data_IF_992538779180
#
_entry.id   IF_992538779180
#
_cell.length_a   1.000
_cell.length_b   1.000
_cell.length_c   1.000
_cell.angle_alpha   90.00
_cell.angle_beta   90.00
_cell.angle_gamma   90.00
#
_symmetry.space_group_name_H-M   'P 1'
#
loop_
_entity.id
_entity.type
_entity.pdbx_description
1 polymer ?
#
# COMPACT_ATOMS: atom_id res chain seq x y z
N UNK A 1 -15.38 -2.50 -10.77
CA UNK A 1 -16.43 -2.23 -8.90
C UNK A 1 -17.17 -3.39 -9.08
N UNK A 2 -18.08 -3.55 -9.52
CA UNK A 2 -19.33 -4.55 -9.35
C UNK A 2 -19.11 -5.96 -8.89
N UNK A 3 -17.69 -6.38 -9.12
CA UNK A 3 -17.50 -7.63 -8.91
C UNK A 3 -16.63 -8.42 -8.35
N UNK A 4 -16.26 -6.99 -7.87
CA UNK A 4 -15.36 -6.42 -6.63
C UNK A 4 -16.20 -6.55 -4.87
N UNK A 5 -17.10 -5.48 -5.34
CA UNK A 5 -18.00 -5.39 -4.40
C UNK A 5 -18.87 -6.99 -4.01
N UNK A 6 -19.13 -7.64 -5.41
CA UNK A 6 -20.30 -8.89 -5.01
C UNK A 6 -19.24 -9.82 -4.07
N UNK A 7 -17.81 -9.52 -4.78
CA UNK A 7 -16.94 -10.85 -3.90
C UNK A 7 -16.51 -10.14 -2.50
N UNK A 8 -16.41 -9.14 -1.79
CA UNK A 8 -16.51 -8.54 -0.81
C UNK A 8 -18.00 -9.25 0.29
N UNK A 9 -18.83 -8.47 -0.49
CA UNK A 9 -19.82 -8.90 0.01
C UNK A 9 -20.07 -10.96 0.08
N UNK A 10 -20.46 -11.36 -0.71
CA UNK A 10 -21.11 -12.60 -0.76
C UNK A 10 -20.25 -13.61 -0.41
N UNK A 11 -18.44 -13.00 -0.72
CA UNK A 11 -17.44 -14.15 -0.55
C UNK A 11 -16.65 -14.52 0.70
N UNK A 12 -16.12 -12.77 0.78
CA UNK A 12 -15.58 -12.12 1.80
C UNK A 12 -16.27 -12.49 3.30
N UNK A 13 -17.60 -12.23 3.04
CA UNK A 13 -18.51 -11.63 3.87
C UNK A 13 -18.60 -10.47 4.80
N UNK A 14 -18.25 -9.08 4.27
CA UNK A 14 -18.14 -7.86 4.84
C UNK A 14 -18.92 -7.77 6.21
N UNK A 15 -20.16 -8.17 6.43
CA UNK A 15 -21.18 -8.30 7.61
C UNK A 15 -20.83 -9.12 8.50
N UNK A 16 -20.05 -10.09 8.26
CA UNK A 16 -19.40 -10.61 9.13
C UNK A 16 -18.04 -10.04 10.17
N UNK A 17 -17.64 -9.55 9.19
CA UNK A 17 -15.87 -8.49 9.59
C UNK A 17 -16.77 -7.77 10.28
N UNK A 18 -17.63 -6.92 9.85
CA UNK A 18 -17.99 -6.08 10.52
C UNK A 18 -18.54 -6.16 11.90
N UNK A 19 -18.64 -7.25 12.19
CA UNK A 19 -18.85 -7.89 13.58
C UNK A 19 -18.12 -8.06 14.80
N UNK A 20 -16.50 -7.71 14.10
CA UNK A 20 -15.30 -8.11 14.64
C UNK A 20 -14.84 -6.63 15.75
N UNK A 21 -14.75 -6.83 16.89
CA UNK A 21 -13.95 -5.14 17.34
C UNK A 21 -13.28 -4.97 16.87
N UNK A 22 -13.39 -3.43 16.40
CA UNK A 22 -12.42 -2.43 15.83
C UNK A 22 -12.88 -2.40 14.39
N UNK A 23 -14.15 -3.38 13.28
CA UNK A 23 -14.52 -3.06 12.40
C UNK A 23 -15.58 -2.80 11.92
N UNK A 24 -16.54 -2.51 13.19
CA UNK A 24 -17.76 -1.81 13.14
C UNK A 24 -18.09 -0.85 12.03
N UNK A 25 -17.69 -0.01 11.48
CA UNK A 25 -17.89 0.87 10.70
C UNK A 25 -17.13 0.24 9.17
N UNK A 26 -16.73 -0.78 9.06
CA UNK A 26 -16.20 -1.76 7.92
C UNK A 26 -17.32 -2.57 6.99
N UNK A 27 -18.54 -1.84 6.67
CA UNK A 27 -19.62 -2.27 6.19
C UNK A 27 -19.99 -2.07 4.62
N UNK A 28 -20.50 -2.99 4.35
CA UNK A 28 -20.50 -2.98 2.73
C UNK A 28 -20.48 -1.20 2.30
N UNK A 29 -21.05 -0.24 2.27
CA UNK A 29 -21.52 0.83 2.14
C UNK A 29 -19.58 1.48 2.28
N UNK A 30 -19.40 1.73 3.49
CA UNK A 30 -17.56 1.90 3.53
C UNK A 30 -16.99 1.36 2.75
N UNK A 31 -16.89 0.25 2.50
CA UNK A 31 -16.35 -0.67 1.62
C UNK A 31 -16.63 0.12 -0.18
N UNK A 32 -18.10 0.06 -0.40
CA UNK A 32 -18.03 0.81 -1.73
C UNK A 32 -17.74 2.28 -1.76
N UNK A 33 -18.00 2.92 -0.78
CA UNK A 33 -17.22 4.55 -0.58
C UNK A 33 -15.29 4.48 -1.29
N UNK A 34 -15.01 3.62 -0.42
CA UNK A 34 -13.55 3.41 -0.24
C UNK A 34 -13.00 3.04 -2.04
N UNK A 35 -14.03 1.70 -1.96
CA UNK A 35 -13.30 1.65 -3.58
C UNK A 35 -13.93 2.46 -4.70
N UNK A 36 -14.73 3.54 -4.68
CA UNK A 36 -14.92 4.24 -5.35
C UNK A 36 -13.76 5.20 -5.80
N UNK A 37 -13.34 5.97 -4.81
CA UNK A 37 -12.50 6.75 -4.33
C UNK A 37 -11.21 6.59 -5.00
N UNK A 38 -10.90 4.70 -4.59
CA UNK A 38 -9.69 4.31 -5.00
C UNK A 38 -9.55 3.96 -6.46
N UNK A 39 -11.01 3.79 -6.97
CA UNK A 39 -10.80 3.60 -8.78
C UNK A 39 -10.47 5.01 -8.81
N UNK A 40 -11.36 6.02 -8.87
CA UNK A 40 -10.70 7.40 -9.10
C UNK A 40 -9.25 7.71 -9.02
N UNK A 41 -8.21 7.67 -8.00
CA UNK A 41 -6.86 7.64 -8.09
C UNK A 41 -6.79 7.03 -9.23
N UNK A 42 -6.80 5.26 -8.75
CA UNK A 42 -6.06 5.14 -9.84
C UNK A 42 -6.26 5.59 -11.16
N UNK A 43 -7.92 5.21 -11.89
CA UNK A 43 -8.01 5.67 -13.43
C UNK A 43 -7.09 6.93 -13.62
N UNK A 44 -7.54 8.13 -12.66
CA UNK A 44 -7.31 9.49 -13.55
C UNK A 44 -5.55 10.22 -13.05
N UNK A 45 -5.13 9.17 -11.95
CA UNK A 45 -3.54 9.88 -11.60
C UNK A 45 -3.13 8.81 -11.78
N UNK A 46 -2.85 7.59 -11.19
CA UNK A 46 -1.93 6.50 -11.12
C UNK A 46 -1.89 5.87 -13.00
N UNK A 47 -2.78 5.13 -13.29
CA UNK A 47 -3.12 4.28 -14.83
C UNK A 47 -2.23 5.21 -15.58
N UNK A 48 -2.24 6.64 -16.03
CA UNK A 48 -1.86 6.99 -16.52
C UNK A 48 -0.44 7.21 -17.38
N UNK A 49 0.61 7.19 -15.72
CA UNK A 49 1.58 6.94 -15.68
C UNK A 49 2.10 5.57 -15.86
N UNK A 50 1.70 4.99 -16.22
CA UNK A 50 2.12 3.21 -16.32
C UNK A 50 2.96 3.10 -17.49
N UNK A 51 2.16 4.03 -18.72
CA UNK A 51 3.40 4.17 -20.02
C UNK A 51 3.87 5.29 -20.07
N UNK A 52 4.31 6.24 -19.00
CA UNK A 52 5.14 6.78 -18.83
C UNK A 52 6.52 6.45 -18.27
N UNK A 53 5.95 4.97 -17.52
CA UNK A 53 7.39 4.46 -16.38
C UNK A 53 7.91 3.43 -17.30
N UNK A 54 7.38 3.41 -18.40
CA UNK A 54 8.21 2.29 -19.78
C UNK A 54 8.92 3.26 -20.39
N UNK A 55 8.43 4.30 -20.64
CA UNK A 55 9.14 5.20 -21.92
C UNK A 55 10.33 5.81 -21.00
N UNK A 56 10.07 6.52 -19.63
CA UNK A 56 10.96 7.30 -19.06
C UNK A 56 11.27 6.89 -17.79
N UNK A 57 11.78 5.45 -17.58
CA UNK A 57 12.21 5.09 -16.53
C UNK A 57 12.94 5.63 -15.15
N UNK A 58 12.41 5.21 -14.16
CA UNK A 58 13.47 6.30 -13.00
C UNK A 58 15.23 5.86 -13.45
N UNK A 59 16.16 6.28 -13.63
CA UNK A 59 17.53 6.60 -13.70
C UNK A 59 18.13 7.01 -12.62
N UNK A 60 19.53 6.27 -12.32
CA UNK A 60 20.40 6.55 -11.21
C UNK A 60 21.60 7.51 -11.79
N UNK A 61 21.78 8.54 -11.62
CA UNK A 61 22.66 9.11 -11.75
C UNK A 61 24.37 8.99 -10.84
N UNK A 62 25.50 9.19 -11.46
CA UNK A 62 26.67 9.50 -10.54
C UNK A 62 26.68 10.55 -9.08
N UNK A 63 26.83 9.95 -8.32
CA UNK A 63 27.07 10.28 -6.86
C UNK A 63 25.40 10.23 -5.92
N UNK A 64 25.50 9.15 -6.22
CA UNK A 64 24.21 8.12 -5.57
C UNK A 64 22.60 9.59 -5.77
N UNK A 65 22.81 10.00 -6.45
CA UNK A 65 21.43 10.68 -7.29
C UNK A 65 20.51 9.84 -7.79
N UNK A 66 18.87 9.79 -7.45
CA UNK A 66 18.33 9.08 -8.61
C UNK A 66 17.13 10.35 -8.91
N UNK A 67 16.34 10.06 -10.49
CA UNK A 67 15.31 10.65 -10.88
C UNK A 67 14.52 9.48 -11.30
N UNK A 68 13.50 10.22 -10.43
CA UNK A 68 11.87 9.14 -10.71
C UNK A 68 11.15 9.12 -12.23
N UNK A 69 10.37 8.11 -12.30
CA UNK A 69 9.73 8.78 -13.53
C UNK A 69 8.75 10.16 -13.61
N UNK A 70 8.68 10.98 -14.73
CA UNK A 70 8.15 12.60 -14.66
C UNK A 70 6.56 11.71 -14.08
N UNK A 71 5.88 12.55 -12.93
CA UNK A 71 4.56 12.48 -12.59
C UNK A 71 4.47 11.49 -11.38
N UNK A 72 5.84 10.35 -10.77
CA UNK A 72 5.36 9.60 -10.13
C UNK A 72 5.67 10.42 -8.77
N UNK A 73 6.16 11.56 -8.14
CA UNK A 73 6.40 12.24 -6.71
C UNK A 73 5.23 12.44 -6.87
N UNK A 74 4.35 13.29 -7.55
CA UNK A 74 3.22 14.18 -7.32
C UNK A 74 2.28 13.00 -7.16
N UNK A 75 2.21 11.95 -7.75
CA UNK A 75 1.11 10.84 -8.16
C UNK A 75 1.38 10.18 -6.59
N UNK A 76 2.58 10.27 -5.76
CA UNK A 76 2.71 9.57 -4.75
C UNK A 76 2.42 10.38 -3.33
N UNK A 77 2.70 11.71 -3.95
CA UNK A 77 2.21 12.75 -2.73
C UNK A 77 0.22 12.60 -2.48
N UNK A 78 0.10 12.30 -3.93
CA UNK A 78 -1.62 12.21 -3.78
C UNK A 78 -1.89 11.42 -3.22
N UNK A 79 -0.89 9.64 -3.44
CA UNK A 79 -1.82 8.79 -2.84
C UNK A 79 -1.70 8.57 -1.37
N UNK A 80 -0.46 9.56 -0.66
CA UNK A 80 -0.09 9.55 0.55
C UNK A 80 -1.08 10.74 1.31
N UNK A 81 -1.21 12.08 1.01
CA UNK A 81 -2.30 12.78 1.44
C UNK A 81 -3.86 12.15 1.66
N UNK A 82 -4.39 11.57 0.47
CA UNK A 82 -5.44 10.54 0.62
C UNK A 82 -5.32 9.55 1.48
N UNK A 83 -4.40 8.98 2.43
CA UNK A 83 -4.37 8.12 3.34
C UNK A 83 -4.01 6.63 2.75
N UNK A 84 -3.83 6.42 1.63
CA UNK A 84 -3.90 5.06 0.65
C UNK A 84 -2.79 4.58 1.42
N UNK A 85 -1.79 4.99 2.27
CA UNK A 85 -0.84 3.49 2.49
C UNK A 85 -1.39 3.14 3.95
N UNK A 86 -2.20 4.31 4.77
CA UNK A 86 -2.56 3.86 5.78
C UNK A 86 -3.95 3.22 6.47
N UNK A 87 -4.35 2.72 4.92
CA UNK A 87 -6.06 2.16 4.51
C UNK A 87 -6.30 1.17 5.83
N UNK A 88 -5.05 0.21 5.72
CA UNK A 88 -5.40 -1.16 6.10
C UNK A 88 -4.67 -1.09 8.12
N UNK A 89 -3.81 -0.18 8.39
CA UNK A 89 -2.92 -0.44 9.61
C UNK A 89 -3.83 0.08 10.28
N UNK A 90 -3.13 0.58 12.04
CA UNK A 90 -3.83 0.74 13.30
C UNK A 90 -3.86 2.58 12.93
N UNK A 91 -4.94 2.82 13.52
CA UNK A 91 -5.38 4.39 13.83
C UNK A 91 -4.13 4.72 14.93
N UNK A 92 -4.05 3.66 16.04
CA UNK A 92 -2.99 4.18 17.20
C UNK A 92 -1.78 4.95 16.45
N UNK A 93 -1.74 4.69 15.24
CA UNK A 93 0.18 5.20 14.47
C UNK A 93 -0.83 6.43 13.59
N UNK A 94 -1.71 7.13 13.11
CA UNK A 94 -2.50 7.29 12.18
C UNK A 94 -3.43 6.48 10.90
N UNK A 95 -3.43 5.41 11.02
CA UNK A 95 -3.83 4.24 10.14
C UNK A 95 -5.46 4.64 10.06
N UNK A 96 -6.30 3.73 8.73
CA UNK A 96 -7.89 4.01 8.83
C UNK A 96 -7.98 2.72 9.61
N UNK A 97 -7.24 1.47 9.92
CA UNK A 97 -7.69 0.83 10.94
C UNK A 97 -9.05 -0.66 9.86
N UNK A 98 -9.00 -0.08 8.50
CA UNK A 98 -9.99 -0.67 8.01
C UNK A 98 -9.43 -2.17 7.45
N UNK A 99 -10.11 -3.31 6.95
CA UNK A 99 -9.87 -4.52 6.89
C UNK A 99 -8.98 -4.74 6.17
N UNK A 100 -8.27 -5.80 6.44
CA UNK A 100 -7.41 -6.10 5.01
C UNK A 100 -8.00 -6.56 3.37
N UNK A 101 -9.43 -7.43 3.83
CA UNK A 101 -10.05 -7.52 2.50
C UNK A 101 -10.18 -6.05 1.80
N UNK A 102 -10.83 -4.85 2.21
CA UNK A 102 -11.08 -3.23 1.60
C UNK A 102 -9.73 -3.27 0.67
N UNK A 103 -8.54 -3.19 1.88
CA UNK A 103 -6.93 -2.78 1.62
C UNK A 103 -6.74 -4.41 0.33
N UNK A 104 -6.88 -5.63 0.08
CA UNK A 104 -6.73 -6.07 -0.85
C UNK A 104 -7.53 -5.75 -1.95
N UNK A 105 -8.54 -5.06 -1.98
CA UNK A 105 -9.45 -5.13 -3.25
C UNK A 105 -8.65 -3.41 -4.01
N UNK A 106 -8.28 -2.83 -2.61
CA UNK A 106 -7.43 -1.35 -3.71
C UNK A 106 -6.28 -1.74 -3.87
N UNK A 107 -5.56 -2.42 -3.20
CA UNK A 107 -4.00 -3.00 -3.88
C UNK A 107 -4.66 -3.53 -5.55
N UNK A 108 -5.05 -4.75 -5.78
CA UNK A 108 -5.70 -5.28 -7.15
C UNK A 108 -5.97 -4.21 -7.91
N UNK A 109 -6.19 -2.63 -7.84
CA UNK A 109 -6.66 -1.82 -8.59
C UNK A 109 -5.43 -1.02 -8.25
N UNK A 110 -4.61 -0.89 -7.45
CA UNK A 110 -3.38 -0.17 -7.92
C UNK A 110 -2.39 -0.85 -8.40
N UNK A 111 -2.28 -2.24 -8.33
CA UNK A 111 -1.37 -3.08 -9.28
C UNK A 111 -1.96 -2.89 -10.53
N UNK A 112 -3.07 -3.32 -11.21
CA UNK A 112 -3.82 -3.63 -12.57
C UNK A 112 -3.61 -1.95 -12.98
N UNK A 113 -3.25 -0.53 -12.28
CA UNK A 113 -3.31 0.90 -12.86
C UNK A 113 -1.48 0.87 -13.28
N UNK A 114 -1.00 0.61 -12.17
CA UNK A 114 0.51 0.93 -12.16
C UNK A 114 1.65 0.20 -11.28
N UNK A 115 2.08 -1.27 -11.75
CA UNK A 115 2.42 -2.00 -10.93
C UNK A 115 3.73 -1.47 -10.35
N UNK A 116 4.36 -1.11 -11.50
CA UNK A 116 6.16 -0.40 -11.40
C UNK A 116 5.84 1.12 -9.60
N UNK A 117 4.95 1.52 -10.00
CA UNK A 117 4.28 2.74 -8.93
C UNK A 117 4.35 1.71 -7.44
N UNK A 118 3.17 0.53 -8.02
CA UNK A 118 2.89 -0.07 -6.63
C UNK A 118 3.66 -0.86 -5.46
N UNK A 119 4.92 -0.94 -6.69
CA UNK A 119 5.98 -1.72 -5.69
C UNK A 119 6.74 -0.62 -4.52
N UNK A 120 6.56 0.41 -4.16
CA UNK A 120 6.93 1.25 -3.18
C UNK A 120 6.17 1.06 -2.29
N UNK A 121 4.73 1.64 -2.38
CA UNK A 121 3.26 0.80 -1.13
C UNK A 121 3.66 -0.34 -1.00
N UNK A 122 4.18 -1.12 -1.56
CA UNK A 122 3.50 -2.62 -1.35
C UNK A 122 4.51 -3.13 -0.13
N UNK A 123 6.31 -2.22 -0.48
CA UNK A 123 7.27 -2.93 0.03
C UNK A 123 7.72 -2.27 1.88
N UNK A 124 6.21 -0.89 2.03
CA UNK A 124 6.07 0.25 2.73
C UNK A 124 5.34 -0.90 3.52
N UNK A 125 4.30 -1.08 3.63
CA UNK A 125 3.18 -2.15 4.29
C UNK A 125 3.86 -3.35 4.38
N UNK A 126 5.15 -3.72 3.93
CA UNK A 126 5.58 -5.60 4.61
C UNK A 126 6.44 -4.66 5.59
N UNK A 127 7.40 -3.74 5.32
CA UNK A 127 8.26 -2.45 6.34
C UNK A 127 7.13 -2.33 7.88
N UNK A 128 6.01 -1.53 7.55
CA UNK A 128 4.59 -1.72 8.02
C UNK A 128 4.51 -2.73 9.58
N UNK A 129 4.19 -3.82 8.45
CA UNK A 129 3.71 -5.41 9.27
C UNK A 129 4.68 -5.90 10.33
N UNK A 130 6.18 -5.48 9.76
CA UNK A 130 7.15 -6.40 10.53
C UNK A 130 7.81 -5.56 11.53
N UNK A 131 7.32 -4.39 11.47
CA UNK A 131 7.44 -3.49 13.21
C UNK A 131 6.24 -3.71 13.94
N UNK A 132 4.97 -3.75 13.52
CA UNK A 132 4.25 -4.21 14.24
C UNK A 132 4.49 -5.71 14.86
N UNK A 133 4.70 -6.76 14.19
CA UNK A 133 5.09 -7.85 14.36
C UNK A 133 5.91 -7.83 15.77
N UNK A 134 6.92 -7.48 15.62
CA UNK A 134 8.66 -7.66 15.87
C UNK A 134 9.38 -6.11 16.20
N UNK A 135 9.21 -5.14 15.69
CA UNK A 135 9.55 -4.15 16.08
C UNK A 135 9.56 -3.70 18.05
N UNK A 136 10.22 -3.23 18.30
CA UNK A 136 10.58 -2.70 19.98
C UNK A 136 9.31 -0.99 20.06
N UNK A 137 9.17 -1.08 21.43
CA UNK A 137 7.50 0.19 21.55
C UNK A 137 8.51 1.21 20.80
N UNK A 138 10.04 1.57 21.00
CA UNK A 138 10.55 2.57 20.87
C UNK A 138 10.44 2.58 19.06
N UNK A 139 11.04 1.45 18.37
CA UNK A 139 10.96 1.45 16.87
C UNK A 139 9.46 1.65 16.26
N UNK A 140 8.98 1.36 17.50
CA UNK A 140 7.32 1.59 16.32
C UNK A 140 6.72 3.19 16.60
N UNK A 141 7.19 3.39 18.12
CA UNK A 141 7.34 5.30 17.67
C UNK A 141 7.73 6.04 16.92
N UNK A 142 8.69 5.66 16.61
CA UNK A 142 9.90 6.63 15.57
C UNK A 142 9.20 6.21 14.21
N UNK A 143 9.24 5.19 14.14
CA UNK A 143 8.39 5.06 12.25
C UNK A 143 7.27 4.86 11.81
N UNK A 144 6.75 3.94 12.41
CA UNK A 144 5.56 3.71 11.84
C UNK A 144 4.27 4.95 11.89
N UNK A 145 4.63 5.95 12.47
CA UNK A 145 3.49 6.65 11.74
C UNK A 145 4.25 7.96 10.58
N UNK A 146 5.61 7.73 10.56
CA UNK A 146 5.55 8.41 9.18
C UNK A 146 5.77 7.40 7.67
N UNK A 147 5.52 6.34 8.54
CA UNK A 147 5.90 5.11 7.33
C UNK A 147 4.16 5.01 6.73
N UNK A 148 3.16 4.85 7.61
CA UNK A 148 1.67 4.50 7.53
C UNK A 148 1.39 6.18 6.62
N UNK A 149 1.69 7.34 7.13
CA UNK A 149 1.16 8.55 6.34
C UNK A 149 1.88 8.76 5.05
N UNK A 150 3.04 7.96 4.64
CA UNK A 150 3.60 7.32 3.51
C UNK A 150 4.86 9.09 3.23
N UNK A 151 4.99 9.82 4.42
CA UNK A 151 5.93 10.26 4.78
C UNK A 151 7.30 9.67 4.72
N UNK A 152 7.66 8.70 4.89
CA UNK A 152 8.70 8.11 4.64
C UNK A 152 8.10 6.69 4.03
N UNK A 153 9.23 6.13 2.78
CA UNK A 153 8.88 4.99 2.42
C UNK A 153 9.54 3.62 2.94
N UNK A 154 9.14 2.69 2.95
CA UNK A 154 9.86 1.40 3.36
C UNK A 154 10.57 0.64 2.02
N UNK A 155 11.61 -0.18 2.16
CA UNK A 155 12.52 -1.22 1.42
C UNK A 155 12.47 -2.50 1.77
N UNK A 156 12.86 -3.41 1.16
CA UNK A 156 12.99 -4.99 1.34
C UNK A 156 14.22 -5.22 0.47
N UNK A 157 15.63 -5.56 1.43
CA UNK A 157 16.61 -6.15 1.17
C UNK A 157 16.83 -7.26 2.02
N UNK A 158 16.05 -8.39 1.06
CA UNK A 158 15.71 -9.87 1.63
C UNK A 158 16.82 -10.54 1.23
N UNK A 159 17.40 -10.76 -0.03
CA UNK A 159 18.22 -11.14 -1.00
C UNK A 159 19.77 -10.74 -0.98
N UNK A 160 20.77 -11.96 -0.14
CA UNK A 160 22.56 -11.92 0.24
C UNK A 160 22.33 -12.61 -1.28
N UNK A 161 24.04 -12.80 -1.48
CA UNK A 161 24.91 -12.71 -2.51
C UNK A 161 24.65 -14.60 -2.55
N UNK A 162 24.69 -15.08 -1.33
CA UNK A 162 24.59 -16.45 -1.11
C UNK A 162 23.03 -16.98 -1.53
N UNK A 163 22.08 -16.09 -1.10
CA UNK A 163 20.61 -16.22 -0.26
C UNK A 163 19.87 -15.80 -1.31
N UNK A 164 18.87 -15.73 -2.50
CA UNK A 164 18.22 -15.56 -3.55
C UNK A 164 17.09 -16.19 -3.24
N UNK A 165 16.57 -17.45 -3.83
CA UNK A 165 14.98 -17.82 -3.79
C UNK A 165 14.89 -18.57 -2.67
N UNK A 166 16.54 -19.16 -2.48
CA UNK A 166 16.51 -20.51 -1.00
C UNK A 166 16.79 -19.56 0.07
N UNK A 167 15.98 -19.08 1.22
CA UNK A 167 15.64 -18.08 1.97
C UNK A 167 16.07 -18.63 2.88
N UNK A 168 16.17 -20.22 3.01
CA UNK A 168 16.93 -20.73 4.44
C UNK A 168 18.80 -20.43 4.57
N UNK A 169 19.09 -20.14 3.28
CA UNK A 169 20.32 -19.96 3.53
C UNK A 169 20.93 -18.37 3.85
N UNK A 170 19.69 -17.51 4.50
CA UNK A 170 20.39 -15.81 4.38
C UNK A 170 20.77 -16.27 6.27
N UNK A 171 21.85 -15.48 6.42
CA UNK A 171 22.86 -15.21 7.70
C UNK A 171 22.34 -14.00 8.41
#
# INVERSE_FOLDING_TARGET
LKDMLFNIEHLARIDQIAQIPGFEDAGLETAQAVLEECAKLNQDVIAPLNWEGDKNPSFHHDGNRVTTTPGFKEAFKQYAEGGWQGLQHPADFGGQGLPKTIGAACGEMLNSANMSFALCPLLTDGAIEALLTAGSDEMKAKYLEKLISGEWTGTMNLTEPQAGSDLAAVR
#
